data_IF_799400655831
#
_entry.id   IF_799400655831
#
_cell.length_a   1.000
_cell.length_b   1.000
_cell.length_c   1.000
_cell.angle_alpha   90.00
_cell.angle_beta   90.00
_cell.angle_gamma   90.00
#
_symmetry.space_group_name_H-M   'P 1'
#
loop_
_entity.id
_entity.type
_entity.pdbx_description
1 polymer ?
#
# COMPACT_ATOMS: atom_id res chain seq x y z
N UNK A 1 7.15 18.21 2.98
CA UNK A 1 8.94 18.14 2.95
C UNK A 1 9.85 18.18 1.63
N UNK A 2 10.99 18.49 1.31
CA UNK A 2 11.75 18.30 -0.16
C UNK A 2 13.00 17.63 0.42
N UNK A 3 13.37 16.81 -0.42
CA UNK A 3 14.77 15.77 0.01
C UNK A 3 15.66 16.67 -1.28
N UNK A 4 16.83 16.87 -0.68
CA UNK A 4 17.91 17.34 -1.75
C UNK A 4 18.89 16.42 -1.79
N UNK A 5 19.74 16.30 -2.77
CA UNK A 5 20.82 15.64 -2.93
C UNK A 5 21.99 17.21 -3.13
N UNK A 6 22.49 16.90 -2.46
CA UNK A 6 24.17 18.01 -2.63
C UNK A 6 24.74 16.97 -2.41
N UNK A 7 25.65 17.09 -3.59
CA UNK A 7 27.06 16.67 -3.74
C UNK A 7 27.86 17.90 -3.98
N UNK A 8 28.65 17.40 -3.37
CA UNK A 8 30.33 18.23 -2.81
C UNK A 8 31.46 17.52 -3.72
N UNK A 9 32.18 18.42 -4.30
CA UNK A 9 33.13 18.14 -5.40
C UNK A 9 34.33 18.86 -4.79
N UNK A 10 35.40 18.42 -4.29
CA UNK A 10 36.65 18.69 -3.89
C UNK A 10 37.75 18.85 -4.62
N UNK A 11 38.40 19.75 -5.22
CA UNK A 11 39.64 19.86 -6.31
C UNK A 11 40.51 19.98 -5.10
N UNK A 12 41.62 19.20 -5.64
CA UNK A 12 42.53 19.03 -5.28
C UNK A 12 43.70 19.39 -6.42
N UNK A 13 45.22 20.12 -6.21
CA UNK A 13 45.95 20.12 -7.35
C UNK A 13 47.10 19.91 -6.40
N UNK A 14 48.41 19.29 -7.09
CA UNK A 14 49.76 18.75 -6.99
C UNK A 14 50.73 19.64 -7.75
N UNK A 15 51.62 20.22 -7.41
CA UNK A 15 52.63 20.72 -9.23
C UNK A 15 53.69 20.02 -9.11
N UNK A 16 54.01 18.92 -9.92
CA UNK A 16 55.26 18.27 -9.74
C UNK A 16 56.53 18.51 -10.65
N UNK A 17 57.89 18.79 -10.39
CA UNK A 17 58.97 19.39 -11.38
C UNK A 17 59.50 18.31 -11.81
N UNK A 18 59.69 18.09 -12.87
CA UNK A 18 60.25 16.74 -13.85
C UNK A 18 61.33 17.03 -14.74
N UNK A 19 62.35 16.68 -14.89
CA UNK A 19 63.52 16.63 -16.15
C UNK A 19 62.95 15.92 -17.21
N UNK A 20 62.23 16.33 -18.41
CA UNK A 20 62.09 14.98 -19.74
C UNK A 20 62.60 16.24 -21.09
N UNK A 21 62.41 15.53 -21.78
CA UNK A 21 62.80 15.93 -23.37
C UNK A 21 62.04 16.36 -24.11
N UNK A 22 60.86 16.32 -23.89
CA UNK A 22 59.56 16.89 -24.44
C UNK A 22 58.36 17.19 -23.61
N UNK A 23 57.90 18.21 -23.48
CA UNK A 23 56.16 18.07 -23.03
C UNK A 23 55.39 16.92 -22.61
N UNK A 24 55.65 15.96 -23.81
CA UNK A 24 54.63 14.88 -23.66
C UNK A 24 55.13 13.79 -22.94
N UNK A 25 56.16 14.04 -22.71
CA UNK A 25 57.25 12.99 -22.04
C UNK A 25 56.90 13.14 -20.45
N UNK A 26 57.02 14.73 -20.65
CA UNK A 26 56.84 15.03 -18.90
C UNK A 26 55.53 14.49 -18.65
N UNK A 27 54.81 14.97 -19.50
CA UNK A 27 52.97 14.38 -18.91
C UNK A 27 52.81 13.22 -18.41
N UNK A 28 53.44 12.70 -19.56
CA UNK A 28 52.98 10.91 -19.95
C UNK A 28 54.37 10.35 -18.51
N UNK A 29 55.23 10.66 -17.85
CA UNK A 29 55.95 10.48 -16.79
C UNK A 29 55.18 10.92 -15.74
N UNK A 30 54.63 11.64 -15.24
CA UNK A 30 53.98 12.06 -14.15
C UNK A 30 52.22 11.55 -14.26
N UNK A 31 51.84 11.16 -15.24
CA UNK A 31 50.99 10.35 -15.44
C UNK A 31 51.18 9.03 -14.54
N UNK A 32 52.40 8.14 -15.38
CA UNK A 32 52.82 7.05 -14.79
C UNK A 32 52.99 6.61 -13.20
N UNK A 33 53.49 7.74 -13.43
CA UNK A 33 54.24 8.17 -11.67
C UNK A 33 52.69 7.94 -10.26
N UNK A 34 51.72 8.57 -11.40
CA UNK A 34 50.87 9.32 -10.08
C UNK A 34 49.85 7.68 -10.05
N UNK A 35 49.93 7.13 -11.12
CA UNK A 35 48.82 5.74 -11.53
C UNK A 35 49.82 4.85 -10.74
N UNK A 36 51.47 4.88 -10.56
CA UNK A 36 51.68 3.77 -9.63
C UNK A 36 51.88 4.22 -8.17
N UNK A 37 51.46 5.39 -7.94
CA UNK A 37 51.38 5.45 -6.47
C UNK A 37 52.58 6.62 -6.17
N UNK A 38 53.34 7.04 -6.82
CA UNK A 38 54.38 7.78 -6.35
C UNK A 38 53.91 9.05 -5.62
N UNK A 39 52.78 10.16 -6.92
CA UNK A 39 52.50 11.13 -6.38
C UNK A 39 50.77 10.82 -5.73
N UNK A 40 50.19 10.75 -4.29
CA UNK A 40 49.14 11.08 -3.63
C UNK A 40 49.06 12.56 -3.62
N UNK A 41 47.10 12.99 -3.88
CA UNK A 41 46.63 14.24 -3.48
C UNK A 41 46.11 13.88 -2.28
N UNK A 42 46.80 14.59 -1.07
CA UNK A 42 45.89 14.78 0.14
C UNK A 42 44.87 15.96 0.62
N UNK A 43 44.70 15.89 1.68
CA UNK A 43 44.35 17.40 2.50
C UNK A 43 45.31 18.86 2.20
N UNK A 44 46.27 18.50 2.35
CA UNK A 44 47.23 19.36 2.20
C UNK A 44 47.21 19.92 0.43
N UNK A 45 46.60 19.47 -0.35
CA UNK A 45 46.43 20.12 -1.86
C UNK A 45 45.00 20.28 -2.17
N UNK A 46 44.73 20.45 -1.14
CA UNK A 46 43.32 21.48 -1.23
C UNK A 46 42.98 22.89 -2.14
N UNK A 47 42.47 23.09 -3.34
CA UNK A 47 42.37 24.66 -3.66
C UNK A 47 41.07 24.68 -3.91
N UNK A 48 40.22 24.08 -3.83
CA UNK A 48 38.45 24.66 -4.26
C UNK A 48 37.62 23.50 -3.86
N UNK A 49 36.13 23.81 -3.13
CA UNK A 49 35.41 23.07 -3.93
C UNK A 49 34.12 24.04 -3.58
N UNK A 50 32.98 22.87 -4.07
CA UNK A 50 31.73 23.29 -5.05
C UNK A 50 30.50 22.64 -4.78
N UNK A 51 29.61 23.00 -4.61
CA UNK A 51 28.67 22.49 -4.45
C UNK A 51 27.05 22.15 -5.32
N UNK A 52 26.92 21.27 -5.45
CA UNK A 52 25.50 21.45 -6.47
C UNK A 52 24.66 20.62 -5.94
N UNK A 53 23.25 21.41 -6.16
CA UNK A 53 22.29 20.31 -5.98
C UNK A 53 21.08 20.50 -6.87
N UNK A 54 20.70 19.04 -6.32
CA UNK A 54 19.43 18.87 -7.37
C UNK A 54 18.63 20.10 -7.18
N UNK A 55 17.09 19.87 -7.73
CA UNK A 55 15.89 21.00 -7.93
C UNK A 55 14.88 20.14 -6.53
N UNK A 56 15.46 19.52 -5.70
CA UNK A 56 14.79 18.90 -4.67
C UNK A 56 13.47 17.80 -5.39
N UNK A 57 13.64 16.65 -4.43
CA UNK A 57 12.33 15.90 -5.10
C UNK A 57 11.43 16.04 -3.89
N UNK A 58 10.13 15.99 -4.06
CA UNK A 58 9.43 15.84 -3.79
C UNK A 58 9.29 14.39 -2.86
N UNK A 59 9.12 14.57 -1.41
CA UNK A 59 8.88 13.42 -0.59
C UNK A 59 7.15 13.35 -0.64
N UNK A 60 7.09 12.54 -1.55
CA UNK A 60 5.40 12.57 -1.61
C UNK A 60 4.90 10.78 -1.66
N UNK A 61 6.00 10.03 -2.04
CA UNK A 61 6.00 8.99 -2.12
C UNK A 61 6.32 7.61 -1.18
N UNK A 62 7.26 7.84 -0.62
CA UNK A 62 7.93 6.92 0.16
C UNK A 62 6.91 6.95 1.75
N UNK A 63 6.34 7.71 1.76
CA UNK A 63 5.49 7.82 3.08
C UNK A 63 4.20 6.96 2.29
N UNK A 64 3.59 6.45 1.59
CA UNK A 64 2.80 5.88 0.70
C UNK A 64 2.73 4.37 1.27
N UNK A 65 4.01 3.57 1.43
CA UNK A 65 4.43 2.30 1.35
C UNK A 65 3.90 2.09 3.01
N UNK A 66 3.70 3.29 4.09
CA UNK A 66 3.64 2.68 5.56
C UNK A 66 1.54 3.35 5.62
N UNK A 67 1.25 3.46 4.44
CA UNK A 67 0.03 3.95 5.05
C UNK A 67 -1.07 3.06 4.02
N UNK A 68 -0.78 2.35 3.61
CA UNK A 68 -1.37 0.82 2.96
C UNK A 68 -1.14 -0.28 3.53
N UNK A 69 -3.07 -0.75 3.31
CA UNK A 69 -2.71 -2.54 3.29
C UNK A 69 -3.69 -3.42 2.56
N UNK A 70 -3.10 -4.55 2.44
CA UNK A 70 -3.46 -5.80 1.83
C UNK A 70 -4.94 -5.85 2.45
N UNK A 71 -6.36 -5.40 2.58
CA UNK A 71 -7.81 -6.60 3.25
C UNK A 71 -7.79 -7.53 2.22
N UNK A 72 -9.08 -8.38 2.65
CA UNK A 72 -9.74 -9.11 1.63
C UNK A 72 -11.15 -8.31 2.14
N UNK A 73 -11.55 -7.53 0.88
CA UNK A 73 -13.02 -6.94 0.27
C UNK A 73 -13.46 -7.61 0.15
N UNK A 74 -14.93 -7.92 0.83
CA UNK A 74 -16.30 -8.95 0.43
C UNK A 74 -17.61 -7.67 0.15
N UNK A 75 -17.46 -8.00 -0.90
CA UNK A 75 -19.10 -6.81 -1.83
C UNK A 75 -20.34 -7.72 -1.19
N UNK A 76 -21.53 -7.15 -0.79
CA UNK A 76 -22.82 -8.14 -1.35
C UNK A 76 -23.02 -8.14 -2.50
N UNK A 77 -23.23 -10.08 -2.19
CA UNK A 77 -24.01 -10.77 -3.50
C UNK A 77 -22.03 -10.75 -4.93
N UNK A 78 -21.46 -10.79 -4.25
CA UNK A 78 -20.00 -11.06 -4.73
C UNK A 78 -18.83 -11.67 -4.61
N UNK A 79 -17.70 -12.76 -5.54
CA UNK A 79 -16.71 -13.35 -4.52
C UNK A 79 -15.78 -12.24 -3.87
N UNK A 80 -15.01 -12.63 -2.73
CA UNK A 80 -14.23 -11.69 -1.94
C UNK A 80 -13.27 -11.61 -2.78
N UNK A 81 -12.12 -10.76 -2.49
CA UNK A 81 -11.09 -10.01 -3.43
C UNK A 81 -10.30 -9.51 -2.50
N UNK A 82 -9.03 -9.81 -2.79
CA UNK A 82 -7.91 -9.02 -2.15
C UNK A 82 -8.04 -7.52 -2.86
N UNK A 83 -7.77 -6.59 -1.82
CA UNK A 83 -8.12 -5.03 -1.84
C UNK A 83 -6.66 -4.45 -1.54
N UNK A 84 -6.02 -3.61 -1.96
CA UNK A 84 -4.92 -2.22 -1.43
C UNK A 84 -5.65 -1.32 -0.79
N UNK A 85 -5.84 -0.69 0.24
CA UNK A 85 -6.29 0.49 0.92
C UNK A 85 -5.84 1.34 1.54
N UNK A 86 -5.95 1.95 1.44
CA UNK A 86 -5.46 3.21 3.09
C UNK A 86 -5.68 2.63 4.38
N UNK A 87 -4.24 3.13 5.45
CA UNK A 87 -4.65 2.40 6.59
C UNK A 87 -5.31 3.58 7.37
N UNK A 88 -5.71 4.76 6.98
CA UNK A 88 -6.07 5.77 7.71
C UNK A 88 -7.49 5.59 7.88
N UNK A 89 -8.28 6.36 8.61
CA UNK A 89 -9.75 6.33 9.53
C UNK A 89 -10.92 6.67 8.26
N UNK A 90 -10.07 7.46 7.23
CA UNK A 90 -11.05 8.26 6.11
C UNK A 90 -11.21 6.95 4.97
N UNK A 91 -9.85 6.46 4.65
CA UNK A 91 -9.96 5.04 3.63
C UNK A 91 -10.66 4.13 4.23
N UNK A 92 -10.90 3.66 5.27
CA UNK A 92 -11.39 2.71 6.11
C UNK A 92 -13.04 2.71 5.79
N UNK A 93 -13.55 4.23 6.46
CA UNK A 93 -14.94 4.68 6.03
C UNK A 93 -15.50 4.47 4.84
N UNK A 94 -14.34 4.84 3.89
CA UNK A 94 -14.47 5.45 2.29
C UNK A 94 -14.99 3.43 1.85
N UNK A 95 -13.90 2.39 2.37
CA UNK A 95 -13.82 1.33 2.41
C UNK A 95 -15.46 0.24 2.42
N UNK A 96 -16.15 0.76 3.50
CA UNK A 96 -17.73 0.59 4.02
C UNK A 96 -18.58 1.20 3.54
N UNK A 97 -18.04 2.37 2.83
CA UNK A 97 -19.20 3.67 2.85
C UNK A 97 -20.22 4.15 3.52
N UNK A 98 -19.17 4.62 5.12
CA UNK A 98 -19.94 5.14 6.07
C UNK A 98 -18.86 4.39 7.04
N UNK A 99 -19.23 5.23 8.63
CA UNK A 99 -18.48 5.09 9.81
C UNK A 99 -18.19 3.85 9.72
N UNK A 100 -17.02 3.36 10.81
CA UNK A 100 -16.62 2.05 10.39
C UNK A 100 -16.77 1.21 12.39
N UNK A 101 -17.25 0.11 12.23
CA UNK A 101 -17.66 -0.85 13.31
C UNK A 101 -16.29 -2.03 13.13
N UNK A 102 -15.54 -1.97 13.63
CA UNK A 102 -14.38 -3.45 14.59
C UNK A 102 -15.26 -4.38 14.81
N UNK A 103 -15.41 -5.78 14.44
CA UNK A 103 -15.57 -6.71 14.93
C UNK A 103 -14.52 -8.21 15.25
N UNK A 104 -14.73 -9.10 16.55
CA UNK A 104 -13.94 -9.87 16.40
C UNK A 104 -14.43 -11.15 16.43
N UNK A 105 -15.31 -11.72 15.37
CA UNK A 105 -15.72 -12.58 15.48
C UNK A 105 -15.09 -14.01 15.22
N UNK A 106 -13.95 -14.40 15.55
CA UNK A 106 -12.60 -14.83 15.71
C UNK A 106 -11.27 -15.10 15.88
N UNK A 107 -10.79 -16.21 16.20
CA UNK A 107 -9.77 -16.66 17.21
C UNK A 107 -8.58 -16.22 16.68
N UNK A 108 -8.11 -16.23 15.50
CA UNK A 108 -7.46 -15.69 14.82
C UNK A 108 -7.05 -14.09 14.58
N UNK A 109 -5.67 -13.55 14.92
CA UNK A 109 -5.44 -11.84 14.99
C UNK A 109 -6.04 -10.89 13.53
N UNK A 110 -7.18 -11.16 13.48
CA UNK A 110 -7.87 -10.30 12.39
C UNK A 110 -9.34 -9.65 13.06
N UNK A 111 -9.09 -8.37 12.40
CA UNK A 111 -10.65 -7.42 12.36
C UNK A 111 -11.47 -7.68 11.58
N UNK A 112 -12.85 -7.94 11.40
CA UNK A 112 -13.87 -7.50 10.50
C UNK A 112 -13.99 -6.32 10.66
N UNK A 113 -14.39 -5.12 9.41
CA UNK A 113 -14.33 -3.97 9.34
C UNK A 113 -15.60 -3.94 9.05
N UNK A 114 -16.71 -3.48 9.15
CA UNK A 114 -17.62 -3.15 8.58
C UNK A 114 -18.67 -1.80 8.86
N UNK A 115 -19.83 -0.92 8.18
CA UNK A 115 -20.41 0.32 8.70
C UNK A 115 -21.01 -0.22 9.75
N UNK A 116 -21.11 0.94 10.62
CA UNK A 116 -21.72 0.83 11.58
C UNK A 116 -23.00 0.91 11.53
N UNK A 117 -23.99 2.29 10.82
CA UNK A 117 -24.85 2.04 10.21
C UNK A 117 -25.67 1.68 9.44
N UNK A 118 -25.16 0.64 8.16
CA UNK A 118 -25.19 0.28 7.46
C UNK A 118 -26.49 -0.71 7.38
N UNK A 119 -26.89 -1.88 8.69
CA UNK A 119 -28.32 -2.09 9.11
C UNK A 119 -29.31 -0.73 9.13
N UNK A 120 -29.22 0.33 9.44
CA UNK A 120 -30.03 1.10 10.00
C UNK A 120 -30.61 2.19 8.59
N UNK A 121 -29.34 2.29 7.88
CA UNK A 121 -29.38 2.91 6.72
C UNK A 121 -29.92 1.64 5.45
N UNK A 122 -30.49 0.68 5.83
CA UNK A 122 -30.95 -0.82 4.98
C UNK A 122 -30.13 -0.67 3.70
N UNK A 123 -28.43 -0.87 4.02
CA UNK A 123 -27.77 -1.60 3.03
C UNK A 123 -27.98 -3.07 2.96
N UNK A 124 -28.17 -3.32 2.14
CA UNK A 124 -27.76 -5.21 1.27
C UNK A 124 -27.31 -6.02 2.24
N UNK A 125 -27.90 -6.94 2.84
CA UNK A 125 -26.85 -7.82 3.56
C UNK A 125 -26.24 -8.48 2.58
N UNK A 126 -25.25 -9.57 3.40
CA UNK A 126 -23.61 -9.68 3.35
C UNK A 126 -23.02 -10.92 3.52
N UNK A 127 -23.08 -11.10 4.72
CA UNK A 127 -22.70 -12.54 5.07
C UNK A 127 -23.22 -12.46 6.56
N UNK A 128 -23.29 -13.57 6.54
CA UNK A 128 -23.64 -14.41 7.83
C UNK A 128 -23.09 -14.75 8.78
N UNK A 129 -22.62 -14.37 10.34
CA UNK A 129 -21.96 -14.60 10.90
C UNK A 129 -22.67 -15.53 12.17
N UNK A 130 -21.89 -17.05 12.50
CA UNK A 130 -22.39 -17.68 12.86
C UNK A 130 -21.97 -18.27 14.06
N UNK A 131 -21.89 -18.44 15.17
CA UNK A 131 -21.78 -18.96 16.29
C UNK A 131 -20.64 -20.52 16.54
N UNK A 132 -20.16 -21.11 17.46
CA UNK A 132 -19.98 -22.52 17.60
C UNK A 132 -20.43 -23.81 16.94
N UNK A 133 -22.04 -23.23 17.01
CA UNK A 133 -23.09 -24.28 16.94
C UNK A 133 -23.19 -24.10 14.99
N UNK A 134 -23.00 -23.35 14.39
CA UNK A 134 -23.14 -23.20 13.44
C UNK A 134 -24.52 -22.32 12.96
N UNK A 135 -24.90 -21.48 13.69
CA UNK A 135 -26.49 -21.08 14.22
C UNK A 135 -26.15 -19.35 13.96
N UNK A 136 -26.75 -18.55 13.13
CA UNK A 136 -26.58 -16.93 12.91
C UNK A 136 -26.97 -16.22 14.07
N UNK A 137 -25.91 -15.61 14.22
CA UNK A 137 -26.40 -15.18 15.76
C UNK A 137 -26.26 -13.25 15.53
N UNK A 138 -25.50 -13.18 13.88
CA UNK A 138 -25.70 -11.62 13.01
C UNK A 138 -25.69 -11.68 11.82
N UNK A 139 -25.53 -10.73 10.86
CA UNK A 139 -25.28 -10.37 9.48
C UNK A 139 -24.68 -9.43 9.53
N UNK A 140 -23.87 -9.61 8.50
CA UNK A 140 -23.51 -7.80 8.10
C UNK A 140 -23.54 -7.22 6.83
N UNK A 141 -24.21 -6.03 6.61
CA UNK A 141 -24.94 -5.66 5.69
C UNK A 141 -23.85 -4.39 5.19
N UNK A 142 -23.95 -4.40 4.04
CA UNK A 142 -23.03 -3.25 3.23
C UNK A 142 -21.40 -3.96 2.70
N UNK A 143 -20.92 -3.37 2.45
CA UNK A 143 -19.61 -3.85 2.02
C UNK A 143 -18.79 -3.95 3.52
N UNK A 144 -17.55 -5.37 3.51
CA UNK A 144 -17.18 -4.98 5.14
C UNK A 144 -15.69 -5.74 4.11
N UNK A 145 -14.71 -5.53 5.12
CA UNK A 145 -13.06 -6.12 5.02
C UNK A 145 -12.68 -6.79 6.30
N UNK A 146 -11.80 -7.80 5.60
CA UNK A 146 -11.28 -8.36 6.53
C UNK A 146 -9.15 -7.73 6.65
N UNK A 147 -9.15 -7.01 7.74
CA UNK A 147 -7.42 -7.01 8.41
C UNK A 147 -6.68 -7.59 9.03
N UNK A 148 -5.75 -7.52 9.21
CA UNK A 148 -4.84 -8.35 10.52
C UNK A 148 -4.91 -7.31 11.45
N UNK A 149 -4.58 -7.58 12.97
CA UNK A 149 -4.53 -6.71 13.73
C UNK A 149 -2.59 -6.72 14.05
N UNK A 150 -2.38 -5.26 14.04
CA UNK A 150 -1.38 -4.75 14.67
C UNK A 150 -0.93 -4.92 16.45
N UNK A 151 0.10 -4.19 16.39
CA UNK A 151 0.07 -4.01 18.16
C UNK A 151 -0.82 -3.10 18.68
N UNK A 152 -1.04 -1.80 18.03
CA UNK A 152 -1.65 -0.75 18.44
C UNK A 152 -2.42 -0.59 17.52
N UNK A 153 -2.65 -0.75 15.80
CA UNK A 153 -3.23 -0.14 14.83
C UNK A 153 -3.79 -1.70 13.77
N UNK A 154 -4.77 -1.41 12.48
CA UNK A 154 -5.19 -2.63 11.85
C UNK A 154 -3.76 -2.71 10.31
N UNK A 155 -3.78 -3.31 10.45
CA UNK A 155 -2.61 -4.20 9.28
C UNK A 155 -2.89 -5.31 8.36
N UNK A 156 -1.89 -5.58 7.28
CA UNK A 156 -2.57 -6.38 6.38
C UNK A 156 -2.92 -7.50 6.33
N UNK A 157 -3.43 -8.42 5.90
CA UNK A 157 -4.20 -9.73 6.04
C UNK A 157 -3.31 -10.10 5.96
N UNK A 158 -2.57 -11.34 6.97
CA UNK A 158 -1.14 -12.04 6.66
C UNK A 158 -1.61 -12.90 5.76
N UNK A 159 -0.32 -13.44 4.59
CA UNK A 159 -0.72 -14.41 3.96
C UNK A 159 -0.86 -15.33 4.43
N UNK A 160 -0.69 -15.95 5.48
CA UNK A 160 -1.20 -17.16 6.03
C UNK A 160 -2.66 -17.24 6.04
N UNK A 161 -3.39 -16.18 6.28
CA UNK A 161 -4.85 -16.06 6.67
C UNK A 161 -5.58 -15.72 5.53
N UNK A 162 -5.06 -15.06 4.10
CA UNK A 162 -5.56 -15.04 3.35
C UNK A 162 -6.44 -15.44 2.80
N UNK A 163 -6.05 -16.77 1.95
CA UNK A 163 -6.86 -18.02 1.60
C UNK A 163 -7.74 -18.83 2.67
N UNK A 164 -8.07 -18.65 3.82
CA UNK A 164 -8.41 -19.28 5.13
C UNK A 164 -9.85 -18.27 4.71
N UNK A 165 -9.75 -17.11 4.65
CA UNK A 165 -10.73 -15.82 4.92
C UNK A 165 -11.07 -15.68 3.60
N UNK A 166 -10.70 -15.76 2.65
CA UNK A 166 -11.26 -16.20 1.30
C UNK A 166 -11.99 -17.39 0.36
N UNK A 167 -11.87 -19.02 1.19
CA UNK A 167 -12.39 -19.42 1.41
C UNK A 167 -13.82 -19.60 2.11
N UNK A 168 -13.36 -18.88 3.44
CA UNK A 168 -14.54 -18.59 4.30
C UNK A 168 -15.77 -17.83 3.74
N UNK A 169 -15.29 -16.92 3.02
CA UNK A 169 -16.20 -15.81 2.47
C UNK A 169 -16.69 -16.04 0.92
N UNK A 170 -16.22 -17.36 0.37
CA UNK A 170 -16.01 -17.67 -1.11
C UNK A 170 -17.56 -17.62 -1.54
N UNK A 171 -18.09 -17.94 -0.98
CA UNK A 171 -19.71 -18.10 -1.59
C UNK A 171 -20.52 -16.70 -0.72
N UNK A 172 -21.25 -16.00 -1.79
CA UNK A 172 -22.31 -15.10 -1.31
C UNK A 172 -23.70 -15.80 -0.60
N UNK A 173 -24.38 -15.00 -0.34
CA UNK A 173 -25.23 -15.24 0.46
C UNK A 173 -26.31 -14.81 0.45
N UNK A 174 -27.77 -15.37 0.28
CA UNK A 174 -28.82 -14.50 0.09
C UNK A 174 -29.74 -14.66 1.44
N UNK A 175 -30.47 -13.63 2.07
CA UNK A 175 -30.76 -14.06 3.23
C UNK A 175 -32.75 -14.23 3.22
N UNK A 176 -33.70 -15.14 3.99
CA UNK A 176 -34.79 -15.04 3.86
C UNK A 176 -34.74 -15.71 5.54
N UNK A 177 -36.43 -14.24 5.71
CA UNK A 177 -37.05 -14.50 6.75
C UNK A 177 -37.64 -15.66 7.48
N UNK A 178 -38.29 -16.29 7.70
CA UNK A 178 -38.87 -17.20 8.16
C UNK A 178 -39.30 -17.46 9.54
N UNK A 179 -40.51 -16.12 10.05
CA UNK A 179 -41.61 -15.77 11.10
C UNK A 179 -39.95 -15.39 11.66
N UNK A 180 -39.48 -15.84 13.10
CA UNK A 180 -38.60 -15.43 13.82
C UNK A 180 -36.96 -15.94 13.81
N UNK A 181 -37.20 -16.94 12.31
CA UNK A 181 -35.79 -16.99 11.94
C UNK A 181 -35.24 -16.82 10.95
N UNK A 182 -33.77 -16.37 10.68
CA UNK A 182 -33.22 -16.32 9.26
C UNK A 182 -32.77 -17.34 9.03
N UNK A 183 -33.07 -17.03 7.62
CA UNK A 183 -31.62 -18.54 7.16
C UNK A 183 -31.20 -18.03 6.11
N UNK A 184 -29.78 -18.64 5.96
CA UNK A 184 -28.67 -17.73 4.94
C UNK A 184 -28.44 -19.03 3.75
N UNK A 185 -28.83 -18.52 2.58
CA UNK A 185 -28.86 -19.81 1.38
C UNK A 185 -27.49 -18.99 0.65
N UNK A 186 -26.52 -20.16 0.33
CA UNK A 186 -25.03 -19.49 -0.67
C UNK A 186 -26.16 -19.29 -2.15
N UNK A 187 -25.42 -18.24 -2.64
CA UNK A 187 -25.67 -18.31 -4.28
C UNK A 187 -24.63 -17.80 -4.93
N UNK A 188 -24.91 -17.93 -6.39
CA UNK A 188 -24.13 -17.78 -7.48
C UNK A 188 -23.77 -16.29 -6.81
N UNK A 189 -22.26 -15.70 -7.73
CA UNK A 189 -22.17 -13.90 -7.65
C UNK A 189 -22.95 -13.29 -8.86
N UNK A 190 -23.34 -12.17 -8.18
CA UNK A 190 -24.69 -11.34 -9.00
C UNK A 190 -23.80 -10.67 -10.29
N UNK A 191 -24.30 -11.03 -11.35
CA UNK A 191 -23.78 -10.57 -12.53
C UNK A 191 -23.18 -9.24 -12.89
N UNK A 192 -22.29 -8.84 -12.92
CA UNK A 192 -22.06 -7.57 -13.00
C UNK A 192 -22.48 -6.37 -13.54
N UNK A 193 -23.40 -5.59 -12.80
CA UNK A 193 -23.96 -4.35 -13.39
C UNK A 193 -22.53 -3.52 -14.48
N UNK A 194 -22.98 -4.49 -15.51
CA UNK A 194 -22.24 -2.95 -16.49
C UNK A 194 -23.15 -1.51 -16.24
N UNK A 195 -21.74 -1.05 -15.80
CA UNK A 195 -22.83 0.78 -15.51
C UNK A 195 -22.70 1.18 -17.22
N UNK A 196 -24.39 1.29 -17.61
CA UNK A 196 -23.89 1.54 -19.03
C UNK A 196 -23.81 3.11 -19.22
N UNK A 197 -22.35 3.37 -20.30
CA UNK A 197 -22.14 4.45 -20.92
C UNK A 197 -23.74 5.10 -21.22
N UNK A 198 -24.23 6.22 -20.42
CA UNK A 198 -25.37 7.28 -20.83
C UNK A 198 -24.88 7.53 -23.10
N UNK A 199 -26.05 6.78 -23.07
CA UNK A 199 -26.18 7.77 -24.37
C UNK A 199 -26.55 9.04 -24.50
N UNK A 200 -25.71 9.85 -25.44
CA UNK A 200 -25.99 11.35 -25.62
C UNK A 200 -27.72 11.52 -26.22
N UNK A 201 -28.49 12.61 -25.19
CA UNK A 201 -29.52 12.46 -25.62
C UNK A 201 -29.27 13.70 -27.05
N UNK A 202 -30.28 12.39 -27.91
CA UNK A 202 -30.19 13.41 -29.49
C UNK A 202 -31.81 14.44 -29.11
N UNK A 203 -31.71 15.97 -29.14
CA UNK A 203 -32.29 16.94 -29.31
C UNK A 203 -33.28 16.53 -30.75
N UNK A 204 -34.72 16.72 -30.57
CA UNK A 204 -35.44 17.30 -31.94
C UNK A 204 -36.38 17.54 -30.98
#
# INVERSE_FOLDING_TARGET
MKEFDVTITETLKLTVSVEASSKEEAEQMVNDQWRAGDHVLDADNFVDVEFESNDGKELSAEKEQDNTMEVLMVEPGQYPHMERIGSDLASLQKAVDGDIQAIYPYDDPVALICGEEAKLEVKPLNRALRDENGEIYDIIAGKFFICGLGEEDFASLPKELQKKYEDKFHQPEAFLKMGSKIMAIPTEPAKAVVKGKAAPAAER
#
